data_IF_061130930312
#
_entry.id   IF_061130930312
#
_cell.length_a   1.000
_cell.length_b   1.000
_cell.length_c   1.000
_cell.angle_alpha   90.00
_cell.angle_beta   90.00
_cell.angle_gamma   90.00
#
_symmetry.space_group_name_H-M   'P 1'
#
loop_
_entity.id
_entity.type
_entity.pdbx_description
1 polymer ?
#
# COMPACT_ATOMS: atom_id res chain seq x y z
N UNK A 1 -46.32 53.40 -46.61
CA UNK A 1 -45.51 53.21 -44.64
C UNK A 1 -45.07 51.33 -45.20
N UNK A 2 -44.69 51.10 -46.31
CA UNK A 2 -44.25 49.43 -46.02
C UNK A 2 -42.40 49.72 -47.09
N UNK A 3 -42.39 50.58 -47.18
CA UNK A 3 -40.93 51.24 -47.35
C UNK A 3 -39.14 50.54 -46.24
N UNK A 4 -39.66 50.58 -45.42
CA UNK A 4 -38.63 50.56 -43.88
C UNK A 4 -38.45 48.97 -44.04
N UNK A 5 -39.42 48.12 -44.10
CA UNK A 5 -39.42 46.28 -43.88
C UNK A 5 -37.94 45.71 -44.68
N UNK A 6 -37.15 46.36 -45.91
CA UNK A 6 -36.91 45.31 -46.33
C UNK A 6 -34.99 46.55 -45.59
N UNK A 7 -35.02 47.39 -45.22
CA UNK A 7 -33.69 47.93 -44.91
C UNK A 7 -33.15 47.11 -43.61
N UNK A 8 -33.98 46.46 -42.51
CA UNK A 8 -33.58 45.93 -41.41
C UNK A 8 -32.69 44.67 -41.75
N UNK A 9 -32.65 43.96 -42.88
CA UNK A 9 -32.13 42.50 -43.43
C UNK A 9 -30.38 42.95 -43.33
N UNK A 10 -30.29 43.99 -42.85
CA UNK A 10 -28.95 44.32 -43.54
C UNK A 10 -27.74 44.25 -42.58
N UNK A 11 -27.73 43.83 -41.13
CA UNK A 11 -26.86 43.91 -40.27
C UNK A 11 -27.13 43.11 -38.90
N UNK A 12 -26.64 41.33 -39.62
CA UNK A 12 -25.60 40.89 -38.71
C UNK A 12 -25.80 39.20 -39.32
N UNK A 13 -24.66 39.31 -40.02
CA UNK A 13 -24.06 38.09 -40.37
C UNK A 13 -23.41 37.96 -39.25
N UNK A 14 -23.49 37.00 -38.12
CA UNK A 14 -22.89 36.56 -37.53
C UNK A 14 -21.96 35.60 -38.29
N UNK A 15 -20.37 36.07 -38.66
CA UNK A 15 -19.69 35.59 -39.29
C UNK A 15 -19.07 34.49 -38.32
N UNK A 16 -19.88 33.15 -38.45
CA UNK A 16 -19.39 31.97 -37.75
C UNK A 16 -18.13 30.95 -38.34
N UNK A 17 -16.95 31.88 -38.00
CA UNK A 17 -15.39 31.88 -37.91
C UNK A 17 -15.06 30.11 -37.41
N UNK A 18 -15.18 29.55 -38.51
CA UNK A 18 -14.70 27.94 -38.16
C UNK A 18 -13.17 28.12 -37.99
N UNK A 19 -13.05 27.23 -37.07
CA UNK A 19 -11.58 26.82 -36.43
C UNK A 19 -10.68 26.49 -37.65
N UNK A 20 -9.57 27.20 -38.10
CA UNK A 20 -8.53 26.66 -39.07
C UNK A 20 -8.34 25.76 -39.20
N UNK A 21 -8.04 24.80 -39.90
CA UNK A 21 -7.13 23.09 -39.43
C UNK A 21 -5.99 23.39 -39.44
N UNK A 22 -5.33 24.16 -39.86
CA UNK A 22 -3.66 24.42 -39.17
C UNK A 22 -4.35 24.95 -37.27
N UNK A 23 -5.20 25.99 -37.06
CA UNK A 23 -5.26 25.95 -35.77
C UNK A 23 -5.09 25.19 -34.71
N UNK A 24 -5.99 24.14 -35.42
CA UNK A 24 -6.02 22.89 -34.35
C UNK A 24 -4.73 22.08 -34.68
N UNK A 25 -4.12 22.15 -35.88
CA UNK A 25 -3.02 21.08 -35.75
C UNK A 25 -1.94 21.59 -35.08
N UNK A 26 -1.40 23.02 -34.92
CA UNK A 26 -0.67 23.77 -33.98
C UNK A 26 -1.40 23.27 -32.72
N UNK A 27 -2.53 23.05 -32.21
CA UNK A 27 -3.02 22.81 -30.70
C UNK A 27 -2.41 21.73 -30.22
N UNK A 28 -2.74 20.30 -31.16
CA UNK A 28 -2.48 18.91 -31.05
C UNK A 28 -0.88 18.88 -30.85
N UNK A 29 0.04 19.57 -31.94
CA UNK A 29 1.10 19.57 -31.26
C UNK A 29 1.70 20.33 -30.24
N UNK A 30 1.24 21.08 -29.52
CA UNK A 30 1.74 21.39 -28.25
C UNK A 30 1.29 20.43 -27.44
N UNK A 31 0.73 19.84 -27.28
CA UNK A 31 -0.60 19.21 -26.40
C UNK A 31 -0.02 17.84 -26.70
N UNK A 32 0.73 17.14 -27.82
CA UNK A 32 1.64 16.36 -28.13
C UNK A 32 2.95 16.49 -26.83
N UNK A 33 3.52 17.39 -27.03
CA UNK A 33 5.15 17.94 -26.74
C UNK A 33 4.51 17.73 -24.92
N UNK A 34 3.58 18.59 -24.52
CA UNK A 34 3.57 18.59 -22.92
C UNK A 34 3.15 17.33 -22.60
N UNK A 35 2.27 16.49 -23.40
CA UNK A 35 2.08 15.16 -22.78
C UNK A 35 3.16 14.01 -23.03
N UNK A 36 4.09 13.91 -23.90
CA UNK A 36 5.53 13.40 -24.00
C UNK A 36 5.85 13.39 -22.56
N UNK A 37 6.46 14.58 -22.12
CA UNK A 37 7.16 15.20 -20.61
C UNK A 37 5.82 14.79 -19.70
N UNK A 38 5.31 14.94 -19.55
CA UNK A 38 4.29 14.99 -18.56
C UNK A 38 3.60 13.41 -17.91
N UNK A 39 3.79 12.32 -18.96
CA UNK A 39 2.80 11.24 -18.60
C UNK A 39 3.99 10.80 -17.82
N UNK A 40 5.53 10.76 -18.32
CA UNK A 40 6.17 9.56 -17.80
C UNK A 40 6.45 10.53 -16.05
N UNK A 41 6.16 10.97 -16.07
CA UNK A 41 6.97 12.07 -14.57
C UNK A 41 5.21 11.83 -13.81
N UNK A 42 4.22 11.82 -14.06
CA UNK A 42 3.31 11.83 -13.49
C UNK A 42 3.31 9.68 -12.97
N UNK A 43 3.35 9.10 -14.13
CA UNK A 43 3.55 7.75 -13.77
C UNK A 43 4.55 7.53 -12.57
N UNK A 44 5.83 8.38 -12.51
CA UNK A 44 6.85 7.80 -11.55
C UNK A 44 6.31 8.89 -10.22
N UNK A 45 5.20 10.11 -9.87
CA UNK A 45 5.03 10.63 -9.11
C UNK A 45 3.90 9.05 -8.20
N UNK A 46 3.02 8.86 -8.94
CA UNK A 46 1.86 7.83 -8.18
C UNK A 46 3.03 6.78 -7.89
N UNK A 47 3.52 6.35 -8.79
CA UNK A 47 4.59 4.97 -8.13
C UNK A 47 5.25 5.69 -6.83
N UNK A 48 5.86 6.61 -6.30
CA UNK A 48 6.00 7.77 -5.17
C UNK A 48 5.05 7.56 -4.24
N UNK A 49 4.01 7.72 -4.67
CA UNK A 49 2.41 7.98 -3.26
C UNK A 49 2.38 6.65 -3.38
N UNK A 50 2.22 5.08 -4.13
CA UNK A 50 1.69 3.99 -3.96
C UNK A 50 3.26 3.40 -2.91
N UNK A 51 4.16 3.67 -2.96
CA UNK A 51 5.00 3.35 -2.00
C UNK A 51 4.92 3.70 -0.84
N UNK A 52 4.78 5.08 -1.11
CA UNK A 52 4.63 6.07 0.56
C UNK A 52 3.23 5.78 1.18
N UNK A 53 2.52 5.10 0.44
CA UNK A 53 0.93 4.71 1.45
C UNK A 53 1.48 3.42 2.29
N UNK A 54 2.70 1.86 1.43
CA UNK A 54 2.97 1.11 1.93
C UNK A 54 4.25 1.44 2.86
N UNK A 55 4.57 2.19 3.06
CA UNK A 55 5.59 2.68 4.41
C UNK A 55 5.09 3.29 4.91
N UNK A 56 3.50 3.88 5.21
CA UNK A 56 2.86 4.02 6.40
C UNK A 56 1.74 3.35 7.14
N UNK A 57 1.60 2.13 6.25
CA UNK A 57 1.01 1.17 6.80
C UNK A 57 1.97 0.87 7.56
N UNK A 58 3.39 -0.28 7.08
CA UNK A 58 4.18 -0.61 8.07
C UNK A 58 4.56 0.34 9.53
N UNK A 59 4.87 1.34 9.17
CA UNK A 59 5.05 2.46 10.16
C UNK A 59 3.90 2.26 11.68
N UNK A 60 2.32 2.45 10.85
CA UNK A 60 1.47 2.26 11.64
C UNK A 60 1.20 0.77 12.18
N UNK A 61 1.62 -0.04 11.38
CA UNK A 61 1.72 -1.51 11.82
C UNK A 61 2.96 -1.91 13.08
N UNK A 62 3.94 -1.18 12.76
CA UNK A 62 5.20 -1.09 14.44
C UNK A 62 4.41 -0.66 15.49
N UNK A 63 3.64 0.73 15.06
CA UNK A 63 3.22 1.31 16.50
C UNK A 63 2.17 0.61 17.01
N UNK A 64 1.51 -0.38 16.35
CA UNK A 64 0.62 -1.34 16.82
C UNK A 64 1.04 -2.34 17.59
N UNK A 65 1.81 -2.90 16.82
CA UNK A 65 2.94 -4.02 17.47
C UNK A 65 3.60 -3.59 18.88
N UNK A 66 3.67 -2.50 19.19
CA UNK A 66 4.74 -1.86 20.51
C UNK A 66 3.30 -1.48 21.28
N UNK A 67 1.72 -1.38 20.83
CA UNK A 67 0.87 -1.00 21.55
C UNK A 67 0.52 -2.21 21.92
N UNK A 68 0.37 -3.66 21.17
CA UNK A 68 0.02 -4.66 21.25
C UNK A 68 1.03 -5.27 22.73
N UNK A 69 2.60 -4.84 22.64
CA UNK A 69 3.53 -5.26 23.72
C UNK A 69 2.64 -4.49 24.81
N UNK A 70 2.99 -3.36 25.13
CA UNK A 70 2.96 -2.75 26.03
C UNK A 70 1.34 -3.58 27.14
N UNK A 71 0.37 -3.61 26.22
CA UNK A 71 -0.51 -4.06 27.05
C UNK A 71 0.05 -5.75 27.33
N UNK A 72 -0.12 -6.12 26.53
CA UNK A 72 0.21 -7.65 26.70
C UNK A 72 0.90 -8.10 27.31
N UNK A 73 2.27 -7.30 26.74
CA UNK A 73 3.82 -8.24 27.07
C UNK A 73 4.23 -9.21 26.12
N UNK A 74 3.54 -9.37 24.61
CA UNK A 74 3.63 -10.34 23.35
C UNK A 74 3.05 -8.93 22.71
N UNK A 75 4.22 -9.47 21.20
CA UNK A 75 4.13 -9.12 20.18
C UNK A 75 2.84 -10.01 19.49
N UNK A 76 2.25 -9.30 18.16
CA UNK A 76 0.69 -10.53 17.31
C UNK A 76 1.53 -10.74 16.05
N UNK A 77 0.85 -11.73 15.30
CA UNK A 77 0.60 -11.67 14.24
C UNK A 77 -0.46 -11.13 13.80
N UNK A 78 -0.54 -11.01 12.14
CA UNK A 78 -2.03 -10.28 11.05
C UNK A 78 -2.46 -11.59 11.17
N UNK A 79 -3.78 -11.35 11.76
CA UNK A 79 -5.40 -12.52 11.12
C UNK A 79 -5.63 -11.99 10.30
N UNK A 80 -6.38 -12.27 8.69
CA UNK A 80 -6.23 -12.23 8.01
C UNK A 80 -8.10 -11.63 7.93
N UNK A 81 -8.58 -10.92 7.39
CA UNK A 81 -10.35 -10.59 7.64
C UNK A 81 -10.93 -11.26 9.18
N UNK A 82 -10.55 -11.11 9.93
CA UNK A 82 -11.18 -11.63 11.33
C UNK A 82 -12.28 -10.59 11.64
N UNK A 83 -13.09 -10.91 12.99
CA UNK A 83 -13.81 -10.36 13.72
C UNK A 83 -13.02 -10.40 15.19
N UNK A 84 -12.86 -9.10 16.29
CA UNK A 84 -12.46 -9.29 17.77
C UNK A 84 -13.24 -9.87 18.10
N UNK A 85 -13.54 -11.60 18.22
CA UNK A 85 -13.86 -12.43 18.98
C UNK A 85 -12.79 -12.81 20.12
N UNK A 86 -13.22 -13.69 21.33
CA UNK A 86 -12.41 -13.94 21.81
C UNK A 86 -11.68 -15.40 21.61
N UNK A 87 -11.58 -15.67 20.00
CA UNK A 87 -10.78 -16.97 19.93
C UNK A 87 -10.39 -16.76 19.12
N UNK A 88 -9.33 -16.14 18.69
CA UNK A 88 -8.12 -15.72 18.02
C UNK A 88 -6.62 -15.20 18.69
N UNK A 89 -6.32 -16.59 19.01
CA UNK A 89 -5.03 -15.83 19.54
C UNK A 89 -3.78 -16.93 19.43
N UNK A 90 -2.51 -16.60 18.78
CA UNK A 90 -1.66 -17.66 18.45
C UNK A 90 -0.24 -16.58 18.48
N UNK A 91 1.27 -18.16 17.92
CA UNK A 91 2.17 -17.26 17.66
C UNK A 91 2.57 -17.88 16.52
N UNK A 92 3.60 -17.30 15.69
CA UNK A 92 3.98 -17.71 14.28
C UNK A 92 3.62 -16.84 13.19
N UNK A 93 3.95 -17.30 12.06
CA UNK A 93 3.35 -16.85 10.68
C UNK A 93 1.86 -16.03 10.82
N UNK A 94 2.06 -14.55 10.70
CA UNK A 94 0.63 -14.28 9.88
C UNK A 94 0.15 -14.54 9.08
N UNK A 95 -0.61 -13.92 8.67
CA UNK A 95 -1.66 -13.95 7.45
C UNK A 95 -1.99 -12.60 6.53
N UNK A 96 -1.42 -12.62 5.26
CA UNK A 96 -1.96 -10.87 4.60
C UNK A 96 -3.31 -10.26 4.87
N UNK A 97 -3.11 -8.98 5.41
CA UNK A 97 -4.70 -8.77 5.13
C UNK A 97 -4.57 -7.05 4.03
N UNK A 98 -5.01 -7.18 3.42
CA UNK A 98 -5.21 -5.86 1.95
C UNK A 98 -6.23 -5.58 2.06
N UNK A 99 -5.83 -4.04 1.99
CA UNK A 99 -6.94 -2.94 2.12
C UNK A 99 -7.43 -2.34 0.93
N UNK A 100 -8.61 -1.71 1.15
CA UNK A 100 -8.98 -1.31 2.44
C UNK A 100 -9.89 -1.83 3.12
N UNK A 101 -9.03 -1.68 4.38
CA UNK A 101 -9.64 -2.74 5.36
C UNK A 101 -9.99 -1.39 6.66
N UNK A 102 -10.73 -1.42 7.44
CA UNK A 102 -10.96 -1.01 9.08
C UNK A 102 -10.16 -1.84 9.96
N UNK A 103 -10.34 -0.99 11.37
CA UNK A 103 -9.77 -1.84 12.14
C UNK A 103 -11.00 -3.03 12.47
N UNK A 104 -10.71 -4.34 12.53
CA UNK A 104 -11.86 -5.09 13.25
C UNK A 104 -12.04 -4.53 15.03
N UNK A 105 -13.25 -5.20 15.00
CA UNK A 105 -14.34 -4.99 16.19
C UNK A 105 -14.44 -6.51 16.15
N UNK A 106 -15.74 -6.19 17.79
CA UNK A 106 -16.42 -7.63 18.24
C UNK A 106 -17.62 -7.58 16.51
N UNK A 107 -18.16 -6.64 16.43
CA UNK A 107 -19.10 -6.50 15.21
C UNK A 107 -18.70 -6.50 14.03
N UNK A 108 -17.22 -6.15 13.46
CA UNK A 108 -17.02 -5.82 12.00
C UNK A 108 -15.28 -6.40 12.02
N UNK A 109 -16.09 -7.48 11.40
CA UNK A 109 -14.66 -8.29 10.18
C UNK A 109 -13.69 -6.59 9.86
N UNK A 110 -12.27 -6.73 10.29
CA UNK A 110 -11.24 -6.27 9.89
C UNK A 110 -10.23 -6.78 9.71
N UNK A 111 -9.28 -5.65 9.37
CA UNK A 111 -7.55 -5.87 9.68
C UNK A 111 -7.11 -6.18 11.32
N UNK A 112 -6.29 -7.18 11.69
CA UNK A 112 -6.29 -7.48 13.40
C UNK A 112 -5.11 -8.04 13.51
N UNK A 113 -4.46 -7.68 14.56
CA UNK A 113 -3.22 -8.14 15.02
C UNK A 113 -4.07 -9.35 16.24
N UNK A 114 -3.94 -10.66 16.20
CA UNK A 114 -3.67 -11.31 16.90
C UNK A 114 -2.39 -12.26 17.95
N UNK A 115 -2.85 -12.11 19.27
CA UNK A 115 -1.64 -12.69 19.89
C UNK A 115 -1.91 -13.88 21.14
N UNK A 116 -1.57 -14.41 21.91
CA UNK A 116 -1.99 -15.04 23.17
C UNK A 116 -1.25 -14.25 24.40
N UNK A 117 -1.83 -13.46 25.05
CA UNK A 117 -1.28 -12.90 26.10
C UNK A 117 -1.94 -13.25 27.70
N UNK A 118 -1.45 -13.04 28.65
CA UNK A 118 -1.25 -14.01 29.96
C UNK A 118 -2.04 -15.10 29.58
N UNK A 119 -2.15 -16.56 29.06
CA UNK A 119 -2.88 -17.46 28.64
C UNK A 119 -4.55 -17.44 28.40
N UNK A 120 -5.00 -16.61 27.81
CA UNK A 120 -5.77 -15.65 26.27
C UNK A 120 -5.70 -15.41 25.41
N UNK A 121 -6.46 -15.39 24.35
CA UNK A 121 -6.13 -14.79 22.98
C UNK A 121 -6.81 -13.50 23.21
N UNK A 122 -5.83 -12.62 22.56
CA UNK A 122 -6.34 -11.16 22.73
C UNK A 122 -5.67 -11.21 20.95
N UNK A 123 -6.52 -9.53 20.62
CA UNK A 123 -6.02 -9.23 19.48
C UNK A 123 -6.93 -7.84 19.76
N UNK A 124 -6.19 -6.63 18.97
CA UNK A 124 -6.03 -5.43 18.47
C UNK A 124 -6.52 -5.14 16.65
N UNK A 125 -7.67 -4.55 16.76
CA UNK A 125 -7.97 -3.92 15.35
C UNK A 125 -6.81 -2.82 14.77
N UNK A 126 -6.16 -3.33 13.05
CA UNK A 126 -5.48 -2.28 12.37
C UNK A 126 -6.20 -1.36 11.41
N UNK A 127 -6.02 -0.91 10.63
CA UNK A 127 -6.34 -0.19 9.75
C UNK A 127 -5.41 -0.35 8.85
N UNK A 128 -6.08 -1.03 7.57
CA UNK A 128 -4.97 -0.93 5.94
C UNK A 128 -5.47 0.16 5.04
N UNK A 129 -4.69 0.63 4.44
CA UNK A 129 -4.87 1.74 2.96
C UNK A 129 -5.02 0.67 2.81
N UNK A 130 -5.67 1.93 1.24
CA UNK A 130 -6.42 1.04 -0.03
C UNK A 130 -5.23 0.48 -1.07
N UNK A 131 -5.25 -0.74 -1.20
CA UNK A 131 -4.51 -1.65 -2.23
C UNK A 131 -2.99 -2.10 -1.40
N UNK A 132 -2.75 -1.73 -0.11
CA UNK A 132 -1.82 -2.01 0.41
C UNK A 132 -2.03 -3.56 1.29
N UNK A 133 -1.27 -3.96 1.31
CA UNK A 133 -1.26 -5.59 1.52
C UNK A 133 0.33 -5.78 2.73
N UNK A 134 -0.61 -5.84 3.91
CA UNK A 134 0.43 -6.50 5.44
C UNK A 134 0.37 -7.33 5.80
N UNK A 135 1.27 -7.82 6.55
CA UNK A 135 1.74 -9.16 7.11
C UNK A 135 2.87 -8.62 8.41
N UNK A 136 2.58 -9.29 9.47
CA UNK A 136 3.25 -9.35 10.68
C UNK A 136 3.04 -10.70 11.20
N UNK A 137 4.25 -11.40 11.18
CA UNK A 137 5.13 -12.23 12.17
C UNK A 137 5.46 -12.23 13.15
N UNK A 138 4.81 -13.01 14.25
CA UNK A 138 5.85 -13.39 15.74
C UNK A 138 6.62 -14.68 15.78
N UNK A 139 7.33 -14.63 16.87
CA UNK A 139 8.13 -15.87 17.02
C UNK A 139 7.34 -16.78 18.18
N UNK A 140 8.08 -18.06 18.30
CA UNK A 140 7.00 -18.57 19.04
C UNK A 140 6.48 -18.50 20.69
N UNK A 141 7.24 -17.74 21.09
CA UNK A 141 7.32 -17.26 22.45
C UNK A 141 6.35 -15.49 22.59
N UNK A 142 5.87 -14.98 21.49
CA UNK A 142 5.54 -13.55 21.25
C UNK A 142 6.96 -12.64 21.84
N UNK A 143 7.71 -12.73 21.05
CA UNK A 143 8.83 -11.75 22.13
C UNK A 143 9.85 -10.79 21.42
N UNK A 144 9.42 -11.33 19.80
CA UNK A 144 9.96 -10.63 18.79
C UNK A 144 8.52 -10.36 17.28
N UNK A 145 8.76 -9.58 16.61
CA UNK A 145 7.76 -9.43 15.16
C UNK A 145 9.08 -8.93 14.11
N UNK A 146 8.24 -9.54 12.87
CA UNK A 146 8.79 -9.73 11.57
C UNK A 146 7.18 -9.04 10.53
N UNK A 147 7.55 -7.79 9.98
CA UNK A 147 6.11 -6.89 9.67
C UNK A 147 6.60 -6.70 8.18
N UNK A 148 6.09 -6.74 7.13
CA UNK A 148 6.75 -6.54 5.84
C UNK A 148 5.10 -5.67 5.23
N UNK A 149 5.49 -4.60 4.48
CA UNK A 149 3.81 -4.44 3.65
C UNK A 149 4.46 -4.23 2.09
N UNK A 150 3.32 -3.87 1.41
CA UNK A 150 3.54 -3.32 -0.11
C UNK A 150 2.33 -2.75 -0.46
N UNK A 151 2.42 -2.04 -1.32
CA UNK A 151 1.27 -1.80 -1.90
C UNK A 151 1.31 -2.20 -3.25
N UNK A 152 0.29 -2.94 -3.71
CA UNK A 152 0.01 -3.41 -5.05
C UNK A 152 0.01 -2.68 -6.82
N UNK A 153 0.57 -1.12 -6.54
CA UNK A 153 0.52 -0.58 -7.54
C UNK A 153 1.85 -0.36 -7.80
N UNK A 154 2.53 -0.21 -6.21
CA UNK A 154 3.76 -0.35 -5.90
C UNK A 154 5.53 -1.34 -6.39
N UNK A 155 6.28 -0.78 -6.41
CA UNK A 155 7.31 -1.78 -6.93
C UNK A 155 8.52 -1.70 -5.71
N UNK A 156 7.71 -1.54 -4.69
CA UNK A 156 9.06 -1.34 -3.00
C UNK A 156 7.79 -1.95 -1.95
N UNK A 157 8.83 -2.86 -1.50
CA UNK A 157 8.11 -3.88 -0.28
C UNK A 157 8.65 -3.08 1.15
N UNK A 158 7.69 -3.16 2.17
CA UNK A 158 8.74 -2.38 3.28
C UNK A 158 8.86 -3.27 4.33
N UNK A 159 10.05 -3.34 5.25
CA UNK A 159 10.27 -4.22 6.62
C UNK A 159 10.48 -3.71 7.45
N UNK A 160 9.82 -4.31 8.93
CA UNK A 160 9.94 -3.77 10.13
C UNK A 160 10.25 -4.74 11.11
N UNK A 161 11.15 -4.24 12.01
CA UNK A 161 11.22 -5.33 13.03
C UNK A 161 11.15 -4.52 14.20
N UNK A 162 10.94 -5.54 15.28
CA UNK A 162 10.41 -5.41 16.99
C UNK A 162 12.20 -4.73 17.40
N UNK A 163 13.01 -5.29 17.05
CA UNK A 163 14.49 -4.73 17.81
C UNK A 163 15.56 -3.57 17.03
N UNK A 164 15.03 -3.35 15.83
CA UNK A 164 15.61 -2.02 15.33
C UNK A 164 14.89 -1.42 14.96
N UNK A 165 15.67 0.04 15.22
CA UNK A 165 14.71 1.04 14.77
C UNK A 165 14.61 1.74 13.28
N UNK A 166 15.16 0.62 12.40
CA UNK A 166 15.42 1.29 10.97
C UNK A 166 14.19 0.21 10.31
N UNK A 167 13.53 1.01 9.31
CA UNK A 167 13.04 0.43 8.22
C UNK A 167 13.31 0.02 7.16
N UNK A 168 13.16 -1.58 6.87
CA UNK A 168 13.63 -2.24 5.61
C UNK A 168 13.11 -2.23 4.39
N UNK A 169 13.88 -2.16 3.26
CA UNK A 169 13.35 -2.20 1.49
C UNK A 169 13.61 -3.08 0.96
N UNK A 170 13.12 -3.46 -0.16
CA UNK A 170 13.51 -3.66 -1.51
C UNK A 170 12.64 -3.60 -2.40
N UNK A 171 13.06 -3.67 -4.09
CA UNK A 171 12.34 -3.10 -5.12
C UNK A 171 12.78 -4.26 -5.72
N UNK A 172 11.57 -4.43 -6.91
CA UNK A 172 11.74 -5.09 -8.30
C UNK A 172 10.47 -4.33 -8.71
N UNK A 173 10.23 -4.00 -10.26
CA UNK A 173 9.43 -3.65 -11.10
C UNK A 173 8.37 -4.26 -11.16
N UNK A 174 8.88 -5.62 -11.56
CA UNK A 174 7.77 -7.18 -11.36
C UNK A 174 6.92 -7.08 -10.26
N UNK A 175 6.74 -6.78 -9.37
CA UNK A 175 6.02 -6.92 -8.44
C UNK A 175 4.99 -5.85 -8.75
N UNK A 176 4.88 -4.47 -9.25
CA UNK A 176 3.71 -3.97 -9.75
C UNK A 176 2.16 -4.83 -10.65
N UNK A 177 0.86 -4.57 -9.54
CA UNK A 177 -0.46 -5.57 -10.03
C UNK A 177 -0.23 -6.84 -9.62
N UNK A 178 0.80 -7.16 -8.51
CA UNK A 178 0.43 -8.24 -8.12
C UNK A 178 -0.90 -7.85 -6.84
N UNK A 179 -1.22 -8.83 -6.48
CA UNK A 179 -2.62 -9.11 -5.98
C UNK A 179 -2.70 -10.12 -4.90
N UNK A 180 -2.71 -9.69 -3.31
CA UNK A 180 -2.78 -10.45 -2.52
C UNK A 180 -4.12 -10.78 -2.06
N UNK A 181 -4.60 -11.90 -1.83
CA UNK A 181 -5.86 -11.89 -0.82
C UNK A 181 -5.84 -11.91 0.78
N UNK A 182 -6.72 -11.29 1.37
CA UNK A 182 -6.61 -11.20 2.58
C UNK A 182 -6.54 -13.09 2.96
N UNK A 183 -5.76 -12.98 4.06
CA UNK A 183 -5.75 -14.49 4.08
C UNK A 183 -4.43 -15.51 4.07
N UNK A 184 -3.69 -14.75 2.72
CA UNK A 184 -2.40 -15.28 2.18
C UNK A 184 -1.51 -15.51 3.75
N UNK A 185 -0.38 -16.30 2.57
CA UNK A 185 0.28 -16.62 3.54
C UNK A 185 1.95 -15.69 3.46
N UNK A 186 1.75 -14.91 2.19
CA UNK A 186 2.65 -14.17 1.52
C UNK A 186 2.41 -12.74 1.08
N UNK A 187 2.80 -12.00 0.12
CA UNK A 187 2.77 -10.68 -0.07
C UNK A 187 2.45 -10.84 -1.78
N UNK A 188 2.65 -12.27 -2.12
CA UNK A 188 2.40 -12.35 -3.37
C UNK A 188 3.15 -12.64 -4.54
N UNK A 189 4.70 -11.48 -3.72
CA UNK A 189 5.21 -11.02 -5.13
C UNK A 189 5.91 -12.03 -5.58
N UNK A 190 6.46 -11.79 -6.56
CA UNK A 190 7.46 -13.03 -7.32
C UNK A 190 8.73 -12.56 -6.74
N UNK A 191 9.06 -13.93 -6.60
CA UNK A 191 10.12 -14.20 -5.63
C UNK A 191 10.83 -14.36 -3.77
N UNK A 192 9.66 -13.27 -3.46
CA UNK A 192 9.49 -13.00 -1.78
C UNK A 192 9.07 -14.24 -1.36
N UNK A 193 9.54 -14.52 -0.61
CA UNK A 193 9.35 -15.97 0.39
C UNK A 193 8.44 -15.68 1.59
N UNK A 194 8.29 -14.66 1.71
CA UNK A 194 7.35 -14.32 2.98
C UNK A 194 8.23 -13.06 3.78
N UNK A 195 7.88 -12.87 5.07
CA UNK A 195 8.54 -12.09 6.32
C UNK A 195 9.32 -13.53 6.80
N UNK A 196 10.78 -13.12 7.11
CA UNK A 196 11.95 -13.86 7.66
C UNK A 196 11.04 -14.11 9.35
N UNK A 197 11.13 -15.59 9.33
CA UNK A 197 10.91 -15.81 11.09
C UNK A 197 11.91 -14.72 12.27
N UNK A 198 10.62 -14.52 13.10
CA UNK A 198 11.57 -13.25 13.99
C UNK A 198 11.97 -14.06 14.68
N UNK A 199 13.30 -13.47 15.30
CA UNK A 199 14.22 -13.88 15.93
C UNK A 199 14.62 -12.70 17.15
N UNK A 200 14.37 -12.93 18.34
CA UNK A 200 14.71 -11.99 19.16
C UNK A 200 15.84 -11.41 19.29
N UNK A 201 16.37 -9.85 19.17
CA UNK A 201 17.50 -9.98 19.80
C UNK A 201 18.92 -9.92 18.46
N UNK A 202 18.05 -10.54 17.40
CA UNK A 202 18.54 -10.14 15.91
C UNK A 202 17.72 -9.11 14.76
N UNK A 203 18.30 -9.11 13.98
CA UNK A 203 18.24 -7.69 13.00
C UNK A 203 17.62 -8.72 11.87
N UNK A 204 16.48 -8.92 11.63
CA UNK A 204 15.85 -10.51 11.15
C UNK A 204 16.06 -10.26 9.21
N UNK A 205 15.80 -9.00 9.21
CA UNK A 205 16.06 -8.80 7.79
C UNK A 205 17.53 -8.60 7.15
N UNK A 206 18.13 -8.61 8.18
CA UNK A 206 19.75 -7.77 7.65
C UNK A 206 20.63 -9.57 6.96
N UNK A 207 20.75 -8.92 5.27
CA UNK A 207 21.64 -9.99 4.96
C UNK A 207 20.55 -11.48 4.29
N UNK A 208 19.05 -11.27 4.30
CA UNK A 208 18.19 -11.84 4.06
C UNK A 208 17.63 -11.46 2.48
N UNK A 209 17.04 -12.38 1.98
CA UNK A 209 16.55 -12.25 0.72
C UNK A 209 15.25 -12.27 0.64
N UNK A 210 15.20 -10.87 -0.17
CA UNK A 210 13.99 -10.31 -0.09
C UNK A 210 13.07 -10.32 -1.69
N UNK A 211 13.96 -11.07 -2.45
CA UNK A 211 13.38 -11.43 -4.14
C UNK A 211 13.65 -10.31 -4.89
N UNK A 212 13.90 -8.79 -4.80
CA UNK A 212 13.95 -7.81 -5.66
C UNK A 212 15.03 -7.66 -6.53
N UNK A 213 14.80 -7.19 -7.62
CA UNK A 213 15.85 -6.35 -8.84
C UNK A 213 15.62 -4.85 -8.75
N UNK A 214 16.87 -4.48 -8.66
CA UNK A 214 18.43 -4.88 -8.69
C UNK A 214 18.28 -4.65 -6.82
N UNK A 215 17.87 -5.01 -5.78
CA UNK A 215 17.71 -4.80 -4.55
C UNK A 215 17.47 -6.27 -4.30
N UNK A 216 18.27 -7.36 -4.26
CA UNK A 216 17.84 -8.40 -3.78
C UNK A 216 17.59 -8.71 -2.09
N UNK A 217 18.38 -7.87 -1.70
CA UNK A 217 18.21 -8.53 0.03
C UNK A 217 17.77 -7.09 0.41
N UNK A 218 16.83 -7.27 1.89
CA UNK A 218 16.50 -6.14 2.33
C UNK A 218 17.45 -5.16 2.95
N UNK A 219 17.37 -3.57 2.53
CA UNK A 219 18.16 -2.56 2.70
C UNK A 219 17.64 -1.65 3.76
N UNK A 220 18.29 -1.38 4.67
CA UNK A 220 17.85 -0.39 6.06
C UNK A 220 18.05 0.87 5.07
N UNK A 221 16.89 1.49 5.31
CA UNK A 221 16.59 2.56 4.73
C UNK A 221 16.92 4.33 5.65
#
# INVERSE_FOLDING_TARGET
MFKRINELKAKKGHSEQGFTLIELLIVVAIIGILAAIAIPQFANYRLRAFNSSSTSDVRNLRTAEEAVFADFQVYGMTGGAAALLPGAGGFGAGTVSTGPMGPATAAVTGAMLTTTGAGAAVGVGIGVGNLVSIISSTDAAGASFAAASFHQNGDTAYGADSDSTALFWARDATWRGTVTASGAADLGMAGYAGTPPPVAGADDFTGVGAGGVPIANWTPQ
#
